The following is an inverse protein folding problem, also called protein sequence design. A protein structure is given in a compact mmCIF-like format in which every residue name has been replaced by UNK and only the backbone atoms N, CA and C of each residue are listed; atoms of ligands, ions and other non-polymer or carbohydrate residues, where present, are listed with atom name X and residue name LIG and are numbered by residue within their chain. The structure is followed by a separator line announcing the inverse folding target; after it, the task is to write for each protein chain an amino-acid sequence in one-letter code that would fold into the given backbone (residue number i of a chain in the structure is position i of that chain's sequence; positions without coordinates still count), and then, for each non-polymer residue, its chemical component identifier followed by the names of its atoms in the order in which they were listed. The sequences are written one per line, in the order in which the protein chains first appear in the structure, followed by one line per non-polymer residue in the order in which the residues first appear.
data_IF_406410252954
#
_entry.id   IF_406410252954
#
_cell.length_a   1.000
_cell.length_b   1.000
_cell.length_c   1.000
_cell.angle_alpha   90.00
_cell.angle_beta   90.00
_cell.angle_gamma   90.00
#
_symmetry.space_group_name_H-M   'P 1'
#
loop_
_entity.id
_entity.type
_entity.pdbx_description
1 polymer ?
#
# COMPACT_ATOMS: atom_id res chain seq x y z
N UNK A 1 -1.18 -21.44 -4.92
CA UNK A 1 0.38 -20.91 -5.49
C UNK A 1 -0.29 -19.80 -5.96
N UNK A 2 -0.10 -18.47 -4.85
CA UNK A 2 -0.12 -17.15 -5.61
C UNK A 2 0.49 -16.73 -6.22
N UNK A 3 0.20 -16.44 -7.82
CA UNK A 3 1.47 -16.12 -8.78
C UNK A 3 1.78 -14.93 -8.75
N UNK A 4 3.01 -14.54 -7.83
CA UNK A 4 3.62 -12.89 -8.26
C UNK A 4 3.86 -12.35 -9.61
N UNK A 5 3.35 -11.23 -9.72
CA UNK A 5 3.38 -10.48 -10.95
C UNK A 5 5.33 -10.44 -11.14
N UNK A 6 5.44 -9.31 -12.29
CA UNK A 6 6.68 -9.71 -12.95
C UNK A 6 7.84 -8.58 -11.45
N UNK A 7 7.23 -7.89 -10.66
CA UNK A 7 7.45 -6.96 -9.81
C UNK A 7 7.36 -7.46 -8.28
N UNK A 8 6.87 -8.70 -8.08
CA UNK A 8 6.70 -9.54 -7.08
C UNK A 8 5.17 -9.07 -6.41
N UNK A 9 4.13 -8.17 -7.47
CA UNK A 9 3.21 -7.53 -6.85
C UNK A 9 2.29 -9.06 -6.19
N UNK A 10 1.40 -9.02 -5.44
CA UNK A 10 0.34 -10.27 -5.29
C UNK A 10 -0.46 -9.49 -5.21
N UNK A 11 -1.61 -10.52 -6.15
CA UNK A 11 -3.27 -9.90 -6.34
C UNK A 11 -3.30 -9.44 -7.90
N UNK A 12 -4.05 -9.18 -8.40
CA UNK A 12 -4.93 -8.38 -9.95
C UNK A 12 -4.15 -7.15 -10.39
N UNK A 13 -3.29 -6.60 -9.76
CA UNK A 13 -2.11 -5.13 -10.13
C UNK A 13 -1.11 -5.61 -10.62
N UNK A 14 -0.67 -4.87 -11.74
CA UNK A 14 0.72 -4.53 -12.06
C UNK A 14 0.88 -3.07 -11.55
N UNK A 15 1.41 -2.75 -10.19
CA UNK A 15 2.04 -2.01 -9.88
C UNK A 15 3.44 -1.54 -10.48
N UNK A 16 4.03 -2.19 -11.44
CA UNK A 16 5.46 -2.05 -12.27
C UNK A 16 4.43 -0.81 -13.44
N UNK A 17 3.38 -1.34 -13.81
CA UNK A 17 2.82 -0.54 -15.07
C UNK A 17 1.89 1.17 -14.52
N UNK A 18 1.29 0.91 -13.41
CA UNK A 18 0.67 1.97 -12.84
C UNK A 18 0.94 2.66 -11.67
N UNK A 19 2.55 2.26 -11.32
CA UNK A 19 2.94 3.05 -10.02
C UNK A 19 3.30 4.48 -10.52
N UNK A 20 3.70 4.77 -11.20
CA UNK A 20 4.26 6.13 -11.69
C UNK A 20 3.01 7.08 -12.08
N UNK A 21 1.68 6.99 -12.16
CA UNK A 21 0.79 7.81 -11.76
C UNK A 21 0.05 7.56 -10.52
N UNK A 22 0.55 6.65 -9.13
CA UNK A 22 0.39 6.20 -8.48
C UNK A 22 0.65 7.07 -6.81
N UNK A 23 1.61 7.58 -7.24
CA UNK A 23 2.32 8.79 -6.56
C UNK A 23 1.92 9.98 -5.91
N UNK A 24 1.48 10.45 -7.67
CA UNK A 24 0.93 12.28 -7.62
C UNK A 24 -0.46 12.06 -6.91
N UNK A 25 -1.61 11.22 -6.57
CA UNK A 25 -2.50 11.11 -6.33
C UNK A 25 -3.38 10.77 -5.04
N UNK A 26 -2.16 10.40 -3.98
CA UNK A 26 -2.19 9.55 -2.87
C UNK A 26 -1.57 10.71 -1.86
N UNK A 27 -2.37 11.87 -1.64
CA UNK A 27 -1.94 12.69 -0.36
C UNK A 27 -2.89 12.00 0.38
N UNK A 28 -2.51 11.37 1.81
CA UNK A 28 -3.84 10.34 2.95
C UNK A 28 -4.83 11.53 3.10
N UNK A 29 -5.95 10.78 2.99
CA UNK A 29 -7.05 11.53 3.69
C UNK A 29 -7.32 12.19 5.05
N UNK A 30 -6.88 13.03 5.80
CA UNK A 30 -6.84 13.55 7.11
C UNK A 30 -8.08 12.62 8.04
N UNK A 31 -8.93 12.47 7.55
CA UNK A 31 -10.04 11.52 8.70
C UNK A 31 -9.61 10.37 8.20
N UNK A 32 -9.26 9.47 7.16
CA UNK A 32 -8.87 7.91 6.92
C UNK A 32 -7.74 8.01 8.23
N UNK A 33 -6.41 8.84 8.42
CA UNK A 33 -5.46 8.96 8.40
C UNK A 33 -5.89 9.22 9.99
N UNK A 34 -6.59 9.84 11.24
CA UNK A 34 -7.40 10.00 12.20
C UNK A 34 -7.79 8.53 12.49
N UNK A 35 -8.42 7.70 11.65
CA UNK A 35 -8.97 6.83 12.04
C UNK A 35 -8.51 5.87 12.30
N UNK A 36 -7.27 5.57 11.53
CA UNK A 36 -6.68 4.19 11.70
C UNK A 36 -5.52 4.77 12.84
N UNK A 37 -5.33 6.37 12.77
CA UNK A 37 -4.76 6.41 14.21
C UNK A 37 -5.29 6.32 15.64
N UNK A 38 -6.70 6.94 15.52
CA UNK A 38 -7.56 6.10 16.53
C UNK A 38 -7.97 4.49 16.36
N UNK A 39 -7.67 3.82 15.89
CA UNK A 39 -7.78 2.35 15.87
C UNK A 39 -6.15 1.78 16.27
N UNK A 40 -5.31 2.29 16.01
CA UNK A 40 -4.14 1.69 16.76
C UNK A 40 -3.32 2.16 17.76
N UNK A 41 -4.65 3.44 18.66
CA UNK A 41 -4.36 3.64 20.05
C UNK A 41 -2.75 3.89 20.64
N UNK A 42 -2.63 2.66 21.80
CA UNK A 42 -1.34 3.50 22.14
C UNK A 42 -0.27 2.23 21.84
N UNK A 43 -0.74 1.18 20.49
CA UNK A 43 0.24 0.49 19.91
C UNK A 43 1.80 1.24 19.76
N UNK A 44 2.77 0.82 19.93
CA UNK A 44 3.98 1.16 20.06
C UNK A 44 4.51 0.55 18.96
N UNK A 45 4.34 -0.26 18.67
CA UNK A 45 5.06 -1.18 17.10
C UNK A 45 3.78 -2.03 16.43
N UNK A 46 3.97 -1.83 14.98
CA UNK A 46 2.96 -1.62 14.46
C UNK A 46 3.69 -2.51 12.84
N UNK A 47 2.77 -3.86 12.67
CA UNK A 47 2.94 -4.20 10.98
C UNK A 47 2.11 -3.20 10.08
N UNK A 48 2.21 -3.34 9.15
CA UNK A 48 1.70 -2.72 7.96
C UNK A 48 2.04 -3.32 6.68
N UNK A 49 1.03 -4.31 6.58
CA UNK A 49 1.04 -5.27 5.26
C UNK A 49 0.26 -4.70 4.36
N UNK A 50 1.26 -5.24 3.15
CA UNK A 50 0.64 -4.27 2.03
C UNK A 50 0.94 -2.89 1.89
N UNK A 51 1.99 -2.29 2.34
CA UNK A 51 1.60 -0.77 2.88
C UNK A 51 2.09 -0.03 1.76
N UNK A 52 2.48 -0.65 0.64
CA UNK A 52 2.41 0.38 -0.93
C UNK A 52 3.86 1.29 -1.00
N UNK A 53 3.45 2.46 -1.11
CA UNK A 53 4.80 3.44 -0.38
C UNK A 53 4.48 3.95 0.34
N UNK A 54 3.75 3.57 1.15
CA UNK A 54 3.76 4.32 2.43
C UNK A 54 2.85 4.94 3.02
N UNK A 55 1.49 5.93 1.80
CA UNK A 55 1.12 6.86 2.38
C UNK A 55 0.08 6.96 3.81
N UNK A 56 -0.33 6.13 4.26
CA UNK A 56 -1.25 5.75 5.50
C UNK A 56 -0.46 5.72 6.74
N UNK A 57 0.67 5.49 6.95
CA UNK A 57 1.94 4.78 7.87
C UNK A 57 2.12 5.84 8.58
N UNK A 58 1.41 5.68 10.16
CA UNK A 58 2.10 6.64 11.14
C UNK A 58 3.50 6.82 11.37
N UNK A 59 3.42 7.97 11.66
CA UNK A 59 4.61 8.62 12.47
C UNK A 59 5.22 8.73 13.17
N UNK A 60 4.42 8.82 14.54
CA UNK A 60 4.61 8.55 16.05
C UNK A 60 4.83 7.67 16.23
N UNK A 61 4.72 6.45 15.75
CA UNK A 61 5.65 5.28 16.50
C UNK A 61 6.07 3.88 15.45
N UNK A 62 6.91 2.67 15.82
CA UNK A 62 7.63 2.11 15.25
C UNK A 62 6.64 1.68 14.15
N UNK A 63 6.61 1.17 12.99
CA UNK A 63 6.14 0.67 12.00
C UNK A 63 7.11 -0.40 11.29
N UNK A 64 6.47 -1.48 11.09
CA UNK A 64 7.54 -2.51 10.12
C UNK A 64 6.60 -2.28 9.16
N UNK A 65 6.98 -1.82 7.61
CA UNK A 65 6.07 -2.11 6.41
C UNK A 65 6.23 -3.46 6.10
N UNK A 66 5.14 -4.14 5.37
CA UNK A 66 5.60 -5.12 4.29
C UNK A 66 4.96 -5.05 3.09
N UNK A 67 5.67 -5.28 1.48
CA UNK A 67 5.39 -4.59 1.15
C UNK A 67 5.88 -6.11 -0.40
N UNK A 68 4.99 -6.84 -1.27
CA UNK A 68 5.60 -7.52 -1.93
C UNK A 68 6.30 -6.68 -3.58
N UNK A 69 5.52 -5.56 -3.94
CA UNK A 69 5.93 -5.17 -4.79
C UNK A 69 7.60 -4.28 -4.85
N UNK A 70 7.73 -4.49 -5.78
CA UNK A 70 9.71 -4.15 -5.51
C UNK A 70 9.67 -2.63 -6.10
N UNK A 71 8.40 -2.31 -7.30
CA UNK A 71 7.98 -1.03 -7.55
C UNK A 71 7.79 -0.11 -6.36
N UNK A 72 6.76 -0.34 -5.97
CA UNK A 72 6.24 0.38 -4.62
C UNK A 72 7.20 0.50 -3.53
N UNK A 73 8.05 -0.52 -3.34
CA UNK A 73 9.25 -0.36 -2.30
C UNK A 73 10.03 1.00 -3.20
N UNK A 74 10.56 0.52 -3.92
CA UNK A 74 11.21 1.99 -4.80
C UNK A 74 11.10 3.35 -4.17
N UNK A 75 9.54 3.58 -4.11
CA UNK A 75 8.73 4.74 -3.89
C UNK A 75 8.90 5.07 -2.55
N UNK A 76 9.03 4.44 -1.94
CA UNK A 76 9.40 4.45 -0.57
C UNK A 76 10.35 5.43 0.47
N UNK A 77 10.22 6.37 1.31
CA UNK A 77 11.81 6.83 1.67
C UNK A 77 12.91 5.99 2.40
N UNK A 78 13.78 6.31 2.22
CA UNK A 78 15.03 5.56 2.29
C UNK A 78 15.04 5.14 3.84
N UNK A 79 14.63 5.97 4.71
CA UNK A 79 14.66 5.90 6.34
C UNK A 79 13.53 5.12 6.56
N UNK A 80 12.72 4.39 5.67
CA UNK A 80 11.43 3.72 5.88
C UNK A 80 11.00 2.91 5.27
N UNK A 81 12.10 1.66 5.04
CA UNK A 81 12.07 0.82 4.26
C UNK A 81 10.97 -0.29 4.28
N UNK A 82 10.86 -1.50 3.62
CA UNK A 82 9.67 -2.01 3.87
C UNK A 82 9.91 -4.00 3.18
N UNK A 83 9.76 -4.68 4.15
CA UNK A 83 10.28 -6.09 4.11
C UNK A 83 9.74 -6.84 2.51
N UNK A 84 10.62 -7.38 1.71
CA UNK A 84 9.63 -7.81 1.00
C UNK A 84 8.75 -9.41 1.10
N UNK A 85 7.83 -9.56 1.46
CA UNK A 85 6.76 -10.14 1.54
C UNK A 85 5.27 -10.52 1.61
N UNK A 86 4.77 -11.64 1.55
CA UNK A 86 3.13 -11.38 1.09
C UNK A 86 2.30 -11.71 2.58
N UNK A 87 1.45 -11.51 2.61
CA UNK A 87 0.30 -11.38 3.91
C UNK A 87 0.24 -12.78 4.32
N UNK A 88 0.41 -13.82 3.50
CA UNK A 88 0.58 -15.18 3.58
C UNK A 88 2.11 -15.77 4.32
N UNK A 89 2.88 -15.22 4.02
CA UNK A 89 4.13 -15.71 4.13
C UNK A 89 5.28 -14.88 4.75
N UNK A 90 4.61 -14.23 6.34
CA UNK A 90 5.59 -13.19 6.85
C UNK A 90 6.24 -13.89 7.63
N UNK A 91 8.06 -12.79 7.67
CA UNK A 91 9.44 -13.60 8.11
C UNK A 91 9.16 -12.98 9.83
N UNK A 92 7.85 -12.89 10.22
CA UNK A 92 7.75 -12.60 11.91
C UNK A 92 7.60 -13.97 12.44
N UNK A 93 7.68 -13.69 14.02
CA UNK A 93 7.14 -14.41 15.12
C UNK A 93 5.83 -14.56 15.07
N UNK A 94 5.32 -14.75 15.93
CA UNK A 94 3.68 -14.84 16.50
C UNK A 94 3.60 -13.43 17.60
N UNK A 95 3.12 -12.42 17.72
CA UNK A 95 3.06 -11.85 18.89
C UNK A 95 4.39 -10.85 19.03
N UNK A 96 4.97 -10.66 18.00
CA UNK A 96 5.36 -9.47 17.56
C UNK A 96 5.66 -8.09 17.85
N UNK A 97 4.17 -7.78 17.50
CA UNK A 97 3.74 -6.66 17.34
C UNK A 97 2.39 -6.16 18.18
N UNK A 98 2.38 -5.05 18.54
CA UNK A 98 1.37 -4.75 19.50
C UNK A 98 0.08 -5.03 18.64
N UNK A 99 -0.07 -4.00 17.64
CA UNK A 99 -1.15 -4.31 16.66
C UNK A 99 -0.48 -4.29 14.92
N UNK A 100 -1.85 -4.65 13.98
CA UNK A 100 -1.36 -4.86 12.54
C UNK A 100 -2.33 -3.79 11.70
N UNK A 101 -2.02 -3.45 10.72
CA UNK A 101 -2.92 -2.55 9.86
C UNK A 101 -2.63 -2.79 8.18
N UNK A 102 -3.77 -3.09 7.55
CA UNK A 102 -3.30 -3.02 6.32
C UNK A 102 -4.56 -2.14 5.24
N UNK A 103 -3.66 -1.03 4.52
CA UNK A 103 -4.68 0.08 3.58
C UNK A 103 -4.60 -0.08 2.50
N UNK A 104 -5.95 -0.67 2.21
CA UNK A 104 -6.17 -0.59 0.20
C UNK A 104 -6.41 0.44 -0.18
N UNK A 105 -6.38 0.93 -1.19
CA UNK A 105 -7.02 1.77 -2.48
C UNK A 105 -7.76 1.31 -3.13
N UNK A 106 -9.06 1.00 -3.69
CA UNK A 106 -9.60 0.58 -4.72
C UNK A 106 -9.47 1.87 -5.65
N UNK A 107 -8.23 1.49 -6.94
CA UNK A 107 -8.20 2.89 -8.04
C UNK A 107 -10.25 2.65 -8.60
N UNK A 108 -10.60 3.53 -8.89
CA UNK A 108 -11.91 2.93 -9.83
C UNK A 108 -11.31 2.39 -10.95
N UNK A 109 -12.10 1.27 -11.49
CA UNK A 109 -11.36 1.14 -12.42
C UNK A 109 -11.62 2.15 -14.10
N UNK A 110 -10.55 2.40 -14.61
CA UNK A 110 -10.55 3.00 -16.06
C UNK A 110 -11.64 2.98 -16.62
N UNK A 111 -12.86 2.95 -16.55
CA UNK A 111 -13.76 3.15 -17.83
C UNK A 111 -13.22 3.15 -19.00
N UNK A 112 -12.80 2.29 -19.70
CA UNK A 112 -12.66 2.74 -21.53
C UNK A 112 -13.41 3.05 -22.06
N UNK A 113 -14.43 3.80 -21.48
CA UNK A 113 -16.03 4.21 -22.26
C UNK A 113 -16.01 5.82 -22.57
N UNK A 114 -14.87 6.45 -22.27
CA UNK A 114 -15.53 7.59 -22.23
C UNK A 114 -14.13 8.81 -23.37
N UNK A 115 -14.06 7.71 -24.73
CA UNK A 115 -13.81 8.33 -26.21
C UNK A 115 -14.29 7.85 -27.07
N UNK A 116 -15.83 8.48 -27.28
CA UNK A 116 -16.37 8.94 -28.39
C UNK A 116 -18.00 9.83 -28.33
N UNK A 117 -17.79 10.81 -28.96
CA UNK A 117 -19.04 11.40 -29.44
C UNK A 117 -18.74 12.78 -28.30
N UNK A 118 -18.28 13.46 -28.91
CA UNK A 118 -18.68 14.26 -30.56
C UNK A 118 -17.97 15.27 -30.80
N UNK A 119 -17.67 15.30 -32.45
CA UNK A 119 -17.17 16.22 -33.31
C UNK A 119 -17.44 15.24 -34.65
N UNK A 120 -18.88 15.50 -34.94
CA UNK A 120 -19.10 15.67 -36.16
C UNK A 120 -21.00 16.14 -36.01
N UNK A 121 -21.49 16.96 -36.43
CA UNK A 121 -22.93 17.74 -36.98
C UNK A 121 -22.30 19.24 -36.65
#
# INVERSE_FOLDING_TARGET
MSSRMADGSAGDADYAEIGKVYTGYRSPDPRIAAAVDKALGDAKTVLNVGAGAGSYEPVDRRVTAVEPSASMRALRPADRPAVDATAEDLPFADNSFDAAMATVSMLPTASPRLNRLSHCG
#
